data_IF_437872884781
#
_entry.id   IF_437872884781
#
_cell.length_a   1.000
_cell.length_b   1.000
_cell.length_c   1.000
_cell.angle_alpha   90.00
_cell.angle_beta   90.00
_cell.angle_gamma   90.00
#
_symmetry.space_group_name_H-M   'P 1'
#
loop_
_entity.id
_entity.type
_entity.pdbx_description
1 polymer ?
#
# COMPACT_ATOMS: atom_id res chain seq x y z
N UNK A 1 38.04 19.24 -6.54
CA UNK A 1 36.87 18.73 -7.07
C UNK A 1 35.93 17.98 -5.95
N UNK A 2 35.42 18.44 -4.80
CA UNK A 2 34.81 18.01 -3.86
C UNK A 2 33.72 19.28 -3.11
N UNK A 3 33.82 20.35 -3.96
CA UNK A 3 33.02 21.69 -3.71
C UNK A 3 31.90 21.16 -4.27
N UNK A 4 31.11 20.65 -5.30
CA UNK A 4 29.94 20.02 -5.47
C UNK A 4 28.86 19.33 -4.98
N UNK A 5 29.32 18.51 -4.21
CA UNK A 5 28.36 17.30 -3.74
C UNK A 5 27.88 17.96 -2.59
N UNK A 6 27.94 18.61 -1.83
CA UNK A 6 27.55 19.35 -1.12
C UNK A 6 26.05 20.81 -1.07
N UNK A 7 25.81 20.78 -1.80
CA UNK A 7 24.89 22.21 -2.76
C UNK A 7 23.97 21.04 -3.25
N UNK A 8 24.16 19.99 -3.81
CA UNK A 8 23.55 18.96 -4.45
C UNK A 8 22.24 18.32 -3.34
N UNK A 9 23.39 17.92 -2.43
CA UNK A 9 22.75 17.05 -0.71
C UNK A 9 22.16 18.41 0.04
N UNK A 10 22.29 19.78 0.45
CA UNK A 10 21.58 20.55 0.78
C UNK A 10 20.10 21.08 -0.01
N UNK A 11 20.35 21.23 -1.28
CA UNK A 11 18.57 21.23 -1.89
C UNK A 11 17.50 20.10 -2.24
N UNK A 12 18.43 18.78 -1.85
CA UNK A 12 17.23 17.87 -1.78
C UNK A 12 16.93 17.18 -0.21
N UNK A 13 18.00 17.88 0.59
CA UNK A 13 17.36 17.12 2.01
C UNK A 13 16.36 18.41 2.07
N UNK A 14 16.28 19.75 1.79
CA UNK A 14 15.29 20.76 1.88
C UNK A 14 13.87 20.08 0.63
N UNK A 15 13.85 19.69 -0.23
CA UNK A 15 13.00 18.83 -0.96
C UNK A 15 12.28 17.92 0.22
N UNK A 16 12.99 16.99 0.96
CA UNK A 16 12.54 15.78 1.82
C UNK A 16 12.19 16.53 2.71
N UNK A 17 12.81 17.46 3.52
CA UNK A 17 11.74 18.08 4.46
C UNK A 17 10.48 18.33 4.10
N UNK A 18 9.89 19.11 2.59
CA UNK A 18 9.00 19.58 2.60
C UNK A 18 8.34 18.56 1.96
N UNK A 19 8.25 17.52 1.89
CA UNK A 19 8.00 16.33 1.31
C UNK A 19 7.12 15.40 2.80
N UNK A 20 8.11 15.34 3.68
CA UNK A 20 7.60 14.92 4.75
C UNK A 20 6.95 15.59 5.69
N UNK A 21 6.74 17.21 5.85
CA UNK A 21 5.88 17.80 6.27
C UNK A 21 4.57 17.64 5.76
N UNK A 22 4.39 17.35 4.01
CA UNK A 22 3.51 17.49 3.48
C UNK A 22 2.34 16.24 3.91
N UNK A 23 3.83 15.24 3.72
CA UNK A 23 2.97 13.45 4.06
C UNK A 23 2.14 13.86 5.82
N UNK A 24 3.09 14.50 6.40
CA UNK A 24 2.33 14.22 8.09
C UNK A 24 1.38 15.55 7.88
N UNK A 25 0.80 16.37 7.06
CA UNK A 25 -0.11 17.48 7.60
C UNK A 25 -1.52 16.87 6.48
N UNK A 26 -0.96 15.57 5.44
CA UNK A 26 -2.14 15.15 4.71
C UNK A 26 -3.14 14.70 5.23
N UNK A 27 -4.40 14.77 4.88
CA UNK A 27 -5.58 14.27 5.86
C UNK A 27 -5.49 12.67 5.37
N UNK A 28 -5.48 12.39 3.70
CA UNK A 28 -5.08 11.11 3.25
C UNK A 28 -3.87 11.59 1.91
N UNK A 29 -3.71 10.03 2.29
CA UNK A 29 -2.59 9.42 1.19
C UNK A 29 -2.97 8.24 0.35
N UNK A 30 -2.15 8.81 -0.96
CA UNK A 30 -3.38 8.02 -1.57
C UNK A 30 -2.31 7.67 -3.21
N UNK A 31 -2.13 5.73 -2.81
CA UNK A 31 -0.74 5.34 -3.77
C UNK A 31 -1.64 3.87 -4.39
N UNK A 32 -1.07 3.27 -5.00
CA UNK A 32 -1.36 1.46 -5.55
C UNK A 32 -1.03 0.88 -4.16
N UNK A 33 -1.46 -0.38 -3.89
CA UNK A 33 -0.85 -1.18 -3.27
C UNK A 33 0.68 -1.31 -3.14
N UNK A 34 1.17 -1.98 -4.06
CA UNK A 34 2.77 -1.99 -3.88
C UNK A 34 3.06 -0.40 -4.45
N UNK A 35 2.79 -0.09 -4.39
CA UNK A 35 3.31 1.93 -4.16
C UNK A 35 3.47 2.06 -2.22
N UNK A 36 2.13 1.54 -1.32
CA UNK A 36 1.89 1.61 -0.18
C UNK A 36 3.55 1.04 0.22
N UNK A 37 4.23 0.52 -0.24
CA UNK A 37 5.34 -0.35 0.44
C UNK A 37 6.44 0.43 0.20
N UNK A 38 6.37 2.12 0.01
CA UNK A 38 7.61 2.52 -0.43
C UNK A 38 8.34 3.24 0.66
N UNK A 39 9.82 3.59 0.49
CA UNK A 39 10.44 3.90 1.66
C UNK A 39 10.01 5.22 2.20
N UNK A 40 9.87 6.31 1.61
CA UNK A 40 8.75 7.19 2.34
C UNK A 40 7.91 7.36 2.85
N UNK A 41 7.33 6.35 2.96
CA UNK A 41 5.73 5.91 3.59
C UNK A 41 6.16 5.61 4.86
N UNK A 42 7.50 4.87 5.28
CA UNK A 42 7.72 3.83 6.43
C UNK A 42 8.27 4.72 7.67
N UNK A 43 8.07 6.11 7.63
CA UNK A 43 7.39 6.47 9.23
C UNK A 43 6.31 7.32 8.83
N UNK A 44 5.28 6.76 8.35
CA UNK A 44 4.02 7.18 8.59
C UNK A 44 3.32 6.17 8.93
N UNK A 45 2.36 6.70 9.79
CA UNK A 45 1.65 5.70 10.62
C UNK A 45 -0.20 5.87 9.96
N UNK A 46 -0.71 4.55 10.09
CA UNK A 46 -2.28 5.04 9.34
C UNK A 46 -2.91 4.22 9.93
N UNK A 47 -4.54 5.27 10.63
CA UNK A 47 -4.96 4.10 11.42
C UNK A 47 -6.01 3.60 10.86
N UNK A 48 -5.97 4.22 9.41
CA UNK A 48 -6.67 3.35 8.33
C UNK A 48 -6.03 3.14 7.18
N UNK A 49 -6.65 2.20 6.81
CA UNK A 49 -6.39 1.48 5.23
C UNK A 49 -7.36 1.23 4.77
N UNK A 50 -7.57 1.97 3.37
CA UNK A 50 -9.05 1.53 2.44
C UNK A 50 -8.55 1.26 0.97
N UNK A 51 -8.55 0.33 0.10
CA UNK A 51 -8.50 -0.51 -0.71
C UNK A 51 -9.82 -0.38 -1.49
N UNK A 52 -9.55 0.25 -2.59
CA UNK A 52 -10.43 0.33 -3.55
C UNK A 52 -10.18 -0.73 -4.48
N UNK A 53 -10.99 -1.36 -5.32
CA UNK A 53 -10.75 -2.42 -6.24
C UNK A 53 -9.87 -3.89 -5.40
N UNK A 54 -10.60 -3.89 -4.34
CA UNK A 54 -9.80 -4.83 -3.80
C UNK A 54 -10.11 -6.26 -3.94
N UNK A 55 -10.79 -6.69 -4.73
CA UNK A 55 -11.33 -7.98 -5.55
C UNK A 55 -10.18 -8.12 -6.84
N UNK A 56 -9.88 -7.22 -7.24
CA UNK A 56 -8.80 -7.20 -8.10
C UNK A 56 -7.38 -7.01 -8.12
N UNK A 57 -6.79 -7.08 -6.53
CA UNK A 57 -5.60 -6.93 -5.79
C UNK A 57 -5.72 -8.57 -5.98
N UNK A 58 -4.32 -9.17 -5.83
CA UNK A 58 -3.79 -10.39 -5.19
C UNK A 58 -3.94 -10.36 -3.40
N UNK A 59 -4.10 -10.83 -3.06
CA UNK A 59 -3.81 -11.23 -1.32
C UNK A 59 -2.41 -10.54 -1.09
N UNK A 60 -1.64 -11.03 -1.53
CA UNK A 60 0.02 -10.52 -1.04
C UNK A 60 0.19 -8.53 -1.65
N UNK A 61 -0.57 -8.23 -2.59
CA UNK A 61 -0.15 -7.31 -2.92
C UNK A 61 -1.64 -6.04 -2.66
N UNK A 62 -2.42 -6.43 -1.23
CA UNK A 62 -3.17 -5.83 -0.40
C UNK A 62 -2.68 -6.12 1.02
N UNK A 63 -1.90 -6.82 1.14
CA UNK A 63 -1.59 -6.75 2.58
C UNK A 63 -0.08 -5.67 2.56
N UNK A 64 0.57 -5.24 1.50
CA UNK A 64 1.55 -4.09 1.66
C UNK A 64 1.38 -2.93 2.26
N UNK A 65 0.11 -2.28 1.92
CA UNK A 65 -0.32 -0.98 2.66
C UNK A 65 -0.56 -1.57 4.07
N UNK A 66 -1.12 -2.84 4.27
CA UNK A 66 -0.92 -3.35 5.59
C UNK A 66 0.31 -3.63 6.69
N UNK A 67 0.89 -3.88 6.06
CA UNK A 67 2.48 -3.78 6.53
C UNK A 67 2.78 -2.74 6.72
N UNK A 68 2.48 -1.07 5.77
CA UNK A 68 3.32 0.14 5.77
C UNK A 68 2.48 0.38 7.10
N UNK A 69 1.26 0.50 7.03
CA UNK A 69 0.78 1.10 7.94
C UNK A 69 1.08 1.66 9.79
N UNK A 70 2.11 0.44 9.85
CA UNK A 70 3.31 0.71 11.04
C UNK A 70 2.04 -0.74 12.43
N UNK A 71 3.01 -1.14 13.26
CA UNK A 71 2.49 -1.83 14.15
C UNK A 71 2.03 -1.79 15.46
N UNK A 72 2.61 -0.35 15.71
CA UNK A 72 2.45 0.74 16.91
C UNK A 72 1.07 1.05 16.91
N UNK A 73 0.07 1.34 16.20
CA UNK A 73 -1.51 1.70 15.76
C UNK A 73 -2.29 0.03 15.77
N UNK A 74 -3.42 0.41 16.52
CA UNK A 74 -4.73 -0.96 15.91
C UNK A 74 -5.24 0.39 14.70
N UNK A 75 -4.82 -0.33 13.35
CA UNK A 75 -5.31 -0.38 12.00
C UNK A 75 -5.80 -0.73 11.96
N UNK A 76 -7.39 -0.30 10.89
CA UNK A 76 -8.98 -0.26 10.31
C UNK A 76 -8.67 -0.46 9.00
N UNK A 77 -9.52 -1.88 8.65
CA UNK A 77 -9.02 -1.98 7.24
C UNK A 77 -10.39 -1.95 6.47
N UNK A 78 -10.63 -1.25 5.53
CA UNK A 78 -11.90 -1.02 4.33
C UNK A 78 -11.47 -1.74 3.34
N UNK A 79 -11.84 -2.79 2.93
CA UNK A 79 -11.86 -3.24 1.62
C UNK A 79 -13.32 -3.10 0.84
N UNK A 80 -12.85 -2.35 0.03
CA UNK A 80 -13.93 -2.33 -1.09
C UNK A 80 -13.57 -2.92 -2.75
N UNK A 81 -14.72 -3.42 -3.34
CA UNK A 81 -14.80 -4.36 -4.21
C UNK A 81 -15.71 -4.79 -4.75
N UNK A 82 -15.85 -5.47 -6.36
CA UNK A 82 -17.20 -6.31 -6.45
C UNK A 82 -16.67 -7.78 -6.84
N UNK A 83 -17.10 -8.71 -6.19
CA UNK A 83 -16.36 -10.22 -6.12
C UNK A 83 -16.95 -10.87 -7.45
N UNK A 84 -18.01 -10.27 -8.19
CA UNK A 84 -18.71 -10.75 -9.12
C UNK A 84 -18.20 -9.89 -10.54
N UNK A 85 -16.81 -8.74 -10.29
CA UNK A 85 -16.13 -8.28 -11.59
C UNK A 85 -14.39 -9.12 -11.94
N UNK A 86 -13.57 -8.67 -12.28
CA UNK A 86 -12.47 -9.47 -12.39
C UNK A 86 -12.04 -9.44 -11.58
N UNK A 87 -11.10 -10.57 -11.37
CA UNK A 87 -10.27 -11.41 -10.17
C UNK A 87 -8.98 -10.85 -10.62
N UNK A 88 -8.04 -10.96 -9.11
CA UNK A 88 -6.71 -10.79 -9.67
C UNK A 88 -6.12 -11.30 -10.94
N UNK A 89 -5.00 -10.56 -11.72
CA UNK A 89 -4.39 -10.86 -13.30
C UNK A 89 -2.90 -11.73 -12.50
N UNK A 90 -3.57 -12.95 -12.99
CA UNK A 90 -2.37 -14.05 -12.54
C UNK A 90 -2.16 -14.54 -13.93
N UNK A 91 -0.64 -14.86 -14.59
CA UNK A 91 -0.54 -15.07 -15.59
C UNK A 91 0.19 -16.52 -15.60
N UNK A 92 0.89 -16.84 -14.41
CA UNK A 92 1.19 -18.44 -14.21
C UNK A 92 0.05 -19.48 -13.55
N UNK A 93 -0.36 -20.13 -15.12
CA UNK A 93 -1.72 -20.84 -14.33
C UNK A 93 -2.11 -21.51 -13.15
N UNK A 94 -0.02 -22.17 -12.79
CA UNK A 94 0.33 -23.18 -12.00
C UNK A 94 -0.51 -22.04 -10.31
N UNK A 95 0.41 -20.62 -10.25
CA UNK A 95 0.07 -20.43 -9.68
C UNK A 95 -0.93 -19.70 -8.87
N UNK A 96 -2.35 -20.13 -10.18
CA UNK A 96 -3.80 -19.42 -10.28
C UNK A 96 -4.14 -20.59 -9.33
N UNK A 97 -3.80 -22.01 -9.77
CA UNK A 97 -4.29 -23.22 -9.10
C UNK A 97 -4.13 -23.70 -8.26
N UNK A 98 -2.73 -22.22 -7.06
CA UNK A 98 -2.55 -22.59 -5.96
C UNK A 98 -2.76 -21.81 -5.38
N UNK A 99 -3.94 -20.60 -5.62
CA UNK A 99 -4.78 -19.51 -4.83
C UNK A 99 -4.43 -18.36 -4.81
N UNK A 100 -3.42 -18.17 -5.97
CA UNK A 100 -2.83 -16.48 -6.14
C UNK A 100 -3.70 -15.47 -6.66
N UNK A 101 -4.97 -16.66 -7.26
CA UNK A 101 -6.08 -16.02 -8.10
C UNK A 101 -7.21 -15.50 -6.81
N UNK A 102 -7.06 -15.38 -5.56
CA UNK A 102 -7.88 -15.55 -4.63
C UNK A 102 -7.47 -14.10 -4.13
N UNK A 103 -8.71 -12.80 -3.88
CA UNK A 103 -8.18 -11.58 -3.25
C UNK A 103 -7.96 -12.19 -2.22
N UNK A 104 -7.84 -10.87 -1.24
CA UNK A 104 -7.93 -10.66 0.06
C UNK A 104 -9.22 -10.69 0.74
N UNK A 105 -9.73 -9.91 -0.47
CA UNK A 105 -11.47 -9.60 0.00
C UNK A 105 -12.27 -11.26 -0.11
N UNK A 106 -12.19 -11.72 -1.08
CA UNK A 106 -12.61 -13.06 -1.69
C UNK A 106 -12.44 -13.98 0.32
N UNK A 107 -11.35 -13.77 0.12
CA UNK A 107 -11.00 -14.48 1.44
C UNK A 107 -11.53 -14.60 2.35
N UNK A 108 -11.64 -13.32 2.89
CA UNK A 108 -12.43 -12.72 4.13
C UNK A 108 -13.94 -13.00 4.16
N UNK A 109 -14.56 -12.90 2.98
CA UNK A 109 -15.73 -12.77 2.68
C UNK A 109 -16.26 -14.54 3.03
N UNK A 110 -15.21 -15.38 2.20
CA UNK A 110 -15.35 -16.62 2.34
C UNK A 110 -15.30 -17.01 4.29
N UNK A 111 -14.44 -15.82 4.98
CA UNK A 111 -14.74 -16.85 6.47
C UNK A 111 -15.62 -15.71 7.13
N UNK A 112 -16.75 -14.98 6.63
CA UNK A 112 -18.19 -14.76 6.74
C UNK A 112 -17.69 -12.89 7.26
N UNK A 113 -16.56 -12.32 7.10
CA UNK A 113 -16.52 -10.86 7.30
C UNK A 113 -16.89 -10.23 6.27
N UNK A 114 -18.65 -9.48 6.28
CA UNK A 114 -19.19 -8.57 5.98
C UNK A 114 -18.42 -7.17 6.34
#
# INVERSE_FOLDING_TARGET
>A
NVSNTHANACSLEGGWQDFTRRLRSACAVVTTCIGAGHEMLQEAHFGWVVIDEATQATEPASLVPLSAAGASVATRLCLVGDPLQLPPTVLSGAARRLGLGTSLFERLARGGME
#
